data_IF_627058646752
#
_entry.id   IF_627058646752
#
_cell.length_a   1.000
_cell.length_b   1.000
_cell.length_c   1.000
_cell.angle_alpha   90.00
_cell.angle_beta   90.00
_cell.angle_gamma   90.00
#
_symmetry.space_group_name_H-M   'P 1'
#
loop_
_entity.id
_entity.type
_entity.pdbx_description
1 polymer ?
#
# COMPACT_ATOMS: atom_id res chain seq x y z
N UNK A 1 -8.71 -14.76 3.21
CA UNK A 1 -9.70 -15.51 2.34
C UNK A 1 -9.61 -17.04 1.91
N UNK A 2 -8.49 -17.24 0.93
CA UNK A 2 -7.91 -18.88 0.70
C UNK A 2 -7.74 -19.38 1.32
N UNK A 3 -6.61 -19.03 2.61
CA UNK A 3 -6.32 -19.65 3.26
C UNK A 3 -7.31 -19.65 4.82
N UNK A 4 -8.22 -19.29 5.03
CA UNK A 4 -9.42 -19.60 5.93
C UNK A 4 -10.31 -20.88 5.25
N UNK A 5 -10.30 -20.64 3.94
CA UNK A 5 -11.26 -21.97 3.80
C UNK A 5 -10.33 -22.99 3.12
N UNK A 6 -9.02 -23.04 3.34
CA UNK A 6 -8.42 -24.53 3.63
C UNK A 6 -7.86 -25.08 4.43
N UNK A 7 -8.92 -24.12 6.10
CA UNK A 7 -8.19 -24.05 7.17
C UNK A 7 -6.93 -23.92 7.89
N UNK A 8 -6.41 -22.98 7.46
CA UNK A 8 -4.97 -22.70 7.61
C UNK A 8 -4.64 -21.47 8.93
N UNK A 9 -6.28 -20.99 9.40
CA UNK A 9 -6.12 -20.34 10.30
C UNK A 9 -6.94 -21.04 11.80
N UNK A 10 -6.18 -21.33 12.74
CA UNK A 10 -7.00 -21.08 14.07
C UNK A 10 -7.87 -19.99 14.47
N UNK A 11 -9.04 -20.38 14.95
CA UNK A 11 -10.15 -19.63 15.36
C UNK A 11 -9.66 -18.69 16.38
N UNK A 12 -9.99 -17.53 16.55
CA UNK A 12 -9.39 -16.69 17.67
C UNK A 12 -9.99 -15.29 18.12
N UNK A 13 -10.75 -15.23 18.39
CA UNK A 13 -11.50 -13.97 18.81
C UNK A 13 -11.30 -12.85 19.60
N UNK A 14 -9.99 -12.03 19.32
CA UNK A 14 -9.20 -10.54 20.11
C UNK A 14 -10.24 -10.07 20.80
N UNK A 15 -10.43 -9.87 21.87
CA UNK A 15 -11.34 -8.56 22.65
C UNK A 15 -11.02 -7.49 21.85
N UNK A 16 -9.91 -6.91 21.15
CA UNK A 16 -9.62 -5.75 20.72
C UNK A 16 -10.90 -5.87 19.26
N UNK A 17 -10.69 -6.53 19.29
CA UNK A 17 -11.59 -6.16 17.80
C UNK A 17 -12.92 -6.40 18.37
N UNK A 18 -13.45 -6.03 18.73
CA UNK A 18 -14.64 -4.75 19.52
C UNK A 18 -14.54 -3.04 19.00
N UNK A 19 -13.49 -3.17 18.55
CA UNK A 19 -13.47 -1.61 18.16
C UNK A 19 -12.84 -1.70 16.94
N UNK A 20 -13.10 -2.57 15.61
CA UNK A 20 -13.16 -2.49 14.43
C UNK A 20 -14.12 -2.70 13.53
N UNK A 21 -14.37 -2.04 12.91
CA UNK A 21 -15.51 -2.70 11.65
C UNK A 21 -15.56 -3.88 11.12
N UNK A 22 -16.79 -4.54 11.32
CA UNK A 22 -17.35 -6.17 10.97
C UNK A 22 -16.26 -5.89 9.48
N UNK A 23 -16.14 -4.76 8.28
CA UNK A 23 -15.51 -5.39 7.17
C UNK A 23 -14.02 -5.56 7.45
N UNK A 24 -13.34 -5.30 8.48
CA UNK A 24 -12.00 -5.59 8.54
C UNK A 24 -12.15 -6.87 9.69
N UNK A 25 -12.69 -7.49 9.23
CA UNK A 25 -12.83 -9.07 10.02
C UNK A 25 -13.09 -10.10 9.22
N UNK A 26 -12.59 -10.97 9.32
CA UNK A 26 -12.91 -12.33 8.83
C UNK A 26 -14.46 -12.78 9.27
N UNK A 27 -15.20 -13.39 8.26
CA UNK A 27 -16.95 -13.73 8.10
C UNK A 27 -16.27 -15.44 8.17
N UNK A 28 -16.84 -16.13 9.50
CA UNK A 28 -16.63 -15.92 10.27
C UNK A 28 -15.44 -15.53 11.42
N UNK A 29 -16.10 -14.29 12.30
CA UNK A 29 -15.02 -14.04 12.84
C UNK A 29 -13.81 -14.52 13.73
N UNK A 30 -12.73 -14.49 13.72
CA UNK A 30 -11.58 -14.61 14.48
C UNK A 30 -10.56 -15.37 13.85
N UNK A 31 -10.66 -15.85 12.49
CA UNK A 31 -9.62 -16.07 11.59
C UNK A 31 -8.60 -15.65 11.22
N UNK A 32 -9.10 -14.25 11.06
CA UNK A 32 -7.95 -12.89 10.60
C UNK A 32 -8.94 -11.55 11.29
N UNK A 33 -7.94 -10.57 11.82
CA UNK A 33 -8.23 -9.00 11.61
C UNK A 33 -7.14 -8.24 10.39
N UNK A 34 -7.86 -7.11 10.64
CA UNK A 34 -6.71 -6.10 9.70
C UNK A 34 -6.07 -5.51 11.30
N UNK A 35 -4.89 -5.94 10.95
CA UNK A 35 -4.03 -5.33 11.89
C UNK A 35 -3.06 -3.64 11.31
N UNK A 36 -3.91 -3.19 10.39
CA UNK A 36 -3.38 -1.87 9.97
C UNK A 36 -3.66 -1.91 7.79
N UNK A 37 -3.39 -0.62 7.87
CA UNK A 37 -3.74 -0.38 6.14
C UNK A 37 -2.14 0.24 6.09
N UNK A 38 -1.45 -0.37 4.90
CA UNK A 38 -0.56 0.48 4.09
C UNK A 38 -0.82 0.94 2.31
N UNK A 39 -0.70 2.04 2.04
CA UNK A 39 -1.14 2.98 0.72
C UNK A 39 -0.39 3.25 0.17
N UNK A 40 -0.35 3.70 -0.83
CA UNK A 40 0.40 4.61 -2.17
C UNK A 40 -0.31 5.44 -3.04
N UNK A 41 0.20 6.29 -2.65
CA UNK A 41 0.02 7.33 -4.25
C UNK A 41 1.44 8.29 -5.09
N UNK A 42 1.51 9.06 -5.49
CA UNK A 42 2.68 9.49 -6.29
C UNK A 42 3.64 10.20 -5.17
N UNK A 43 4.78 10.42 -5.82
CA UNK A 43 5.49 11.24 -5.15
C UNK A 43 6.47 12.10 -6.13
N UNK A 44 7.08 13.43 -6.02
CA UNK A 44 7.89 13.86 -7.07
C UNK A 44 8.67 14.89 -6.24
N UNK A 45 10.16 14.82 -7.04
CA UNK A 45 11.05 15.85 -6.64
C UNK A 45 10.85 16.92 -7.01
N UNK A 46 10.79 18.41 -5.96
CA UNK A 46 10.14 19.38 -6.22
C UNK A 46 11.69 20.39 -6.70
N UNK A 47 13.18 19.82 -6.91
CA UNK A 47 13.60 20.56 -7.83
C UNK A 47 13.75 20.31 -9.05
N UNK A 48 13.13 19.22 -9.46
CA UNK A 48 12.75 18.57 -10.98
C UNK A 48 11.20 19.04 -11.28
N UNK A 49 10.77 19.22 -10.64
CA UNK A 49 8.96 19.35 -10.93
C UNK A 49 8.70 20.76 -9.96
N UNK A 50 8.05 21.50 -10.50
CA UNK A 50 7.35 22.36 -9.77
C UNK A 50 5.56 22.13 -9.73
N UNK A 51 5.59 22.69 -8.36
CA UNK A 51 4.00 22.07 -7.92
C UNK A 51 2.75 22.00 -8.50
N UNK A 52 2.85 22.96 -9.53
CA UNK A 52 1.81 23.85 -10.42
C UNK A 52 2.11 22.98 -11.74
N UNK A 53 2.94 21.82 -11.82
CA UNK A 53 3.29 20.74 -12.76
C UNK A 53 3.05 19.17 -12.00
N UNK A 54 3.09 19.29 -10.57
CA UNK A 54 2.90 18.08 -10.51
C UNK A 54 1.61 17.33 -11.09
N UNK A 55 1.87 16.13 -10.88
CA UNK A 55 0.80 15.28 -11.21
C UNK A 55 0.04 15.43 -10.20
N UNK A 56 -1.64 15.52 -10.21
CA UNK A 56 -3.05 15.79 -9.38
C UNK A 56 -4.06 14.30 -9.30
N UNK A 57 -3.97 13.52 -10.46
CA UNK A 57 -4.83 12.33 -10.86
C UNK A 57 -3.72 11.15 -11.24
N UNK A 58 -4.56 9.90 -11.14
CA UNK A 58 -3.25 8.99 -11.63
C UNK A 58 -2.89 8.94 -13.25
N UNK A 59 -3.93 9.19 -14.06
CA UNK A 59 -3.86 9.78 -15.15
C UNK A 59 -2.68 10.62 -15.64
N UNK A 60 -2.16 11.92 -14.64
CA UNK A 60 -1.44 12.78 -15.17
C UNK A 60 0.30 12.51 -14.99
N UNK A 61 0.13 11.27 -14.20
CA UNK A 61 1.83 9.99 -15.03
C UNK A 61 2.04 9.86 -15.78
N UNK A 62 0.93 9.87 -16.75
CA UNK A 62 0.56 9.44 -18.12
C UNK A 62 1.51 10.41 -19.18
N UNK A 63 2.00 11.84 -18.59
CA UNK A 63 2.24 12.85 -19.42
C UNK A 63 3.75 12.35 -20.01
N UNK A 64 3.98 12.69 -21.38
CA UNK A 64 5.21 12.06 -22.31
C UNK A 64 6.19 12.72 -21.57
N UNK A 65 6.02 13.87 -20.64
CA UNK A 65 7.44 15.06 -19.91
C UNK A 65 8.17 13.99 -19.30
N UNK A 66 7.31 13.13 -18.56
CA UNK A 66 7.88 12.12 -17.46
C UNK A 66 8.69 10.57 -18.13
N UNK A 67 8.63 10.86 -19.60
CA UNK A 67 9.78 9.81 -20.13
C UNK A 67 11.01 9.66 -19.61
N UNK A 68 11.50 8.48 -19.43
CA UNK A 68 13.03 8.46 -18.18
C UNK A 68 13.28 8.92 -17.62
N UNK A 69 12.12 9.30 -16.72
CA UNK A 69 12.59 10.36 -15.31
C UNK A 69 11.38 9.71 -14.65
N UNK A 70 10.66 8.52 -14.74
CA UNK A 70 9.54 8.18 -13.80
C UNK A 70 10.37 6.51 -13.05
N UNK A 71 9.83 6.40 -12.28
CA UNK A 71 9.66 5.05 -11.76
C UNK A 71 8.66 4.32 -11.10
N UNK A 72 8.26 2.97 -10.93
CA UNK A 72 7.76 2.09 -10.36
C UNK A 72 8.39 1.13 -10.04
N UNK A 73 7.81 0.06 -8.99
CA UNK A 73 7.85 -1.17 -8.33
C UNK A 73 8.01 -2.66 -9.66
N UNK A 74 8.66 -3.67 -9.44
CA UNK A 74 8.25 -4.51 -10.11
C UNK A 74 6.95 -5.96 -9.94
N UNK A 75 7.02 -6.14 -10.86
CA UNK A 75 6.04 -7.34 -10.30
C UNK A 75 5.84 -8.05 -9.30
N UNK A 76 7.24 -8.37 -8.30
CA UNK A 76 7.59 -9.23 -7.02
C UNK A 76 6.74 -8.43 -6.16
N UNK A 77 6.20 -6.88 -6.09
CA UNK A 77 5.74 -6.28 -5.31
C UNK A 77 4.06 -6.30 -5.20
N UNK A 78 3.18 -6.90 -3.91
CA UNK A 78 2.31 -6.70 -3.68
C UNK A 78 1.42 -5.39 -3.95
N UNK A 79 2.09 -4.32 -3.99
CA UNK A 79 1.50 -2.66 -3.47
C UNK A 79 1.44 -2.15 -4.88
N UNK A 80 2.40 -3.32 -5.99
CA UNK A 80 2.61 -2.96 -7.95
C UNK A 80 1.06 -3.45 -7.97
N UNK A 81 0.69 -4.49 -7.65
CA UNK A 81 -0.13 -5.18 -7.77
C UNK A 81 -1.11 -4.84 -7.53
N UNK A 82 -1.37 -3.92 -6.23
CA UNK A 82 -2.38 -3.87 -5.75
C UNK A 82 -3.05 -2.55 -6.57
N UNK A 83 -2.06 -1.31 -6.90
CA UNK A 83 -1.99 -0.26 -7.70
C UNK A 83 -2.64 -0.52 -9.40
N UNK A 84 -1.75 -1.77 -9.65
CA UNK A 84 -2.51 -2.41 -11.58
C UNK A 84 -3.26 -2.62 -11.18
N UNK A 85 -4.22 -3.81 -10.19
CA UNK A 85 -5.45 -3.97 -10.20
C UNK A 85 -6.69 -2.81 -10.11
N UNK A 86 -6.67 -1.83 -8.83
CA UNK A 86 -7.50 -0.81 -8.86
C UNK A 86 -7.17 0.41 -10.10
N UNK A 87 -6.12 0.71 -10.79
CA UNK A 87 -5.73 1.24 -11.73
C UNK A 87 -6.25 1.26 -13.20
N UNK A 88 -6.37 -0.42 -13.19
CA UNK A 88 -7.14 -1.13 -14.34
C UNK A 88 -8.80 -0.77 -14.19
N UNK A 89 -9.13 -1.54 -12.92
CA UNK A 89 -10.49 -0.92 -13.07
C UNK A 89 -10.98 0.91 -13.06
N UNK A 90 -10.34 1.46 -12.82
CA UNK A 90 -10.38 2.75 -13.03
C UNK A 90 -10.62 3.56 -14.72
N UNK A 91 -9.51 2.82 -15.35
CA UNK A 91 -9.02 3.54 -16.55
C UNK A 91 -9.07 2.80 -18.04
N UNK A 92 -9.42 1.39 -17.27
CA UNK A 92 -9.40 0.55 -18.59
C UNK A 92 -7.69 -0.54 -18.45
N UNK A 93 -7.76 -1.39 -20.02
CA UNK A 93 -6.40 -2.41 -19.53
C UNK A 93 -5.25 -1.31 -19.92
N UNK A 94 -5.41 -0.12 -21.01
CA UNK A 94 -4.41 -0.15 -22.24
C UNK A 94 -4.26 1.50 -20.73
N UNK A 95 -4.21 1.93 -19.94
CA UNK A 95 -3.69 2.88 -18.93
C UNK A 95 -1.92 2.19 -18.56
N UNK A 96 -1.39 1.05 -18.21
CA UNK A 96 -0.67 0.25 -18.34
C UNK A 96 0.76 0.57 -19.46
N UNK A 97 -0.09 -0.05 -20.87
CA UNK A 97 0.34 -0.08 -21.65
C UNK A 97 0.60 1.27 -22.28
N UNK A 98 0.28 2.62 -21.73
CA UNK A 98 -0.02 4.21 -22.24
C UNK A 98 1.60 4.25 -21.41
N UNK A 99 1.57 3.73 -19.52
CA UNK A 99 2.17 4.28 -18.60
C UNK A 99 3.59 3.50 -19.63
N UNK A 100 3.89 2.64 -20.01
CA UNK A 100 4.95 1.62 -20.09
C UNK A 100 5.48 2.24 -21.38
N UNK A 101 5.48 3.12 -22.45
CA UNK A 101 5.75 4.36 -23.03
C UNK A 101 6.93 5.14 -22.62
N UNK A 102 6.33 5.61 -21.36
CA UNK A 102 7.42 6.24 -20.55
C UNK A 102 8.28 5.62 -20.23
N UNK A 103 8.60 4.54 -20.60
CA UNK A 103 9.88 3.21 -19.88
C UNK A 103 10.28 3.80 -18.39
N UNK A 104 9.43 3.78 -17.60
CA UNK A 104 9.49 3.50 -16.31
C UNK A 104 10.27 2.77 -15.93
N UNK A 105 11.66 3.29 -14.69
CA UNK A 105 12.29 2.35 -14.26
C UNK A 105 11.94 1.67 -12.93
N UNK A 106 12.00 -0.06 -12.95
CA UNK A 106 11.84 -1.14 -11.97
C UNK A 106 12.48 -1.06 -11.41
N UNK A 107 12.12 -0.92 -9.87
CA UNK A 107 12.68 -1.33 -8.59
C UNK A 107 12.04 -2.42 -7.73
N UNK A 108 12.92 -3.57 -7.15
CA UNK A 108 11.79 -4.20 -6.10
C UNK A 108 11.93 -3.36 -4.73
N UNK A 109 13.01 -2.43 -4.25
CA UNK A 109 13.00 -2.02 -2.94
C UNK A 109 12.34 -0.68 -2.61
N UNK A 110 11.78 -0.46 -2.08
CA UNK A 110 11.35 1.08 -1.86
C UNK A 110 12.34 2.03 -1.20
N UNK A 111 12.99 1.47 -0.87
CA UNK A 111 14.66 2.40 -0.50
C UNK A 111 15.30 2.75 -1.95
N UNK A 112 15.27 2.12 -2.66
CA UNK A 112 16.05 2.31 -4.19
C UNK A 112 15.19 3.60 -4.85
N UNK A 113 13.60 3.43 -5.10
CA UNK A 113 13.09 4.57 -5.44
C UNK A 113 12.97 5.73 -4.25
N UNK A 114 13.07 5.87 -3.29
CA UNK A 114 13.11 7.03 -2.47
C UNK A 114 14.72 7.37 -2.45
N UNK A 115 15.37 6.68 -2.41
CA UNK A 115 16.82 7.23 -2.64
C UNK A 115 17.17 8.09 -4.12
N UNK A 116 16.55 7.68 -5.12
CA UNK A 116 16.69 7.73 -6.57
C UNK A 116 15.70 9.06 -7.04
N UNK A 117 14.32 9.35 -6.29
CA UNK A 117 13.55 10.51 -6.08
C UNK A 117 14.27 11.19 -5.17
N UNK A 118 14.80 11.26 -3.79
CA UNK A 118 15.54 12.49 -3.11
C UNK A 118 16.44 13.03 -3.72
N UNK A 119 17.40 11.85 -4.66
CA UNK A 119 18.45 12.73 -5.27
C UNK A 119 18.34 13.27 -6.57
N UNK A 120 17.04 13.25 -7.25
CA UNK A 120 16.30 13.88 -8.32
C UNK A 120 17.26 13.01 -9.52
N UNK A 121 17.23 11.66 -9.22
CA UNK A 121 17.82 10.65 -10.53
C UNK A 121 16.43 10.17 -11.31
N UNK A 122 15.48 10.33 -10.37
CA UNK A 122 14.55 10.04 -10.80
C UNK A 122 13.31 10.92 -10.59
N UNK A 123 12.69 11.73 -11.49
CA UNK A 123 12.03 13.27 -11.00
C UNK A 123 10.00 12.56 -10.21
N UNK A 124 9.60 11.68 -10.60
CA UNK A 124 8.49 10.81 -10.49
C UNK A 124 8.59 9.61 -9.98
N UNK A 125 7.95 9.36 -8.85
CA UNK A 125 7.52 7.76 -8.40
C UNK A 125 6.27 7.46 -8.74
N UNK A 126 6.06 6.90 -9.59
CA UNK A 126 4.22 6.63 -10.06
C UNK A 126 4.06 5.18 -8.59
N UNK A 127 4.83 4.73 -7.76
CA UNK A 127 4.09 4.06 -6.53
C UNK A 127 5.24 4.24 -5.37
N UNK A 128 4.56 5.64 -4.89
CA UNK A 128 5.23 6.23 -3.16
C UNK A 128 4.30 5.96 -2.38
N UNK A 129 5.03 4.70 -2.18
CA UNK A 129 4.66 3.79 -0.31
C UNK A 129 4.78 5.36 0.67
N UNK A 130 3.25 5.35 1.44
CA UNK A 130 3.51 6.70 1.83
C UNK A 130 4.29 6.48 3.30
N UNK A 131 4.33 5.52 3.62
CA UNK A 131 5.61 5.09 4.75
C UNK A 131 7.15 5.94 4.77
N UNK A 132 7.43 4.77 2.95
CA UNK A 132 8.55 5.27 2.66
C UNK A 132 8.79 7.09 2.50
N UNK A 133 7.01 7.86 2.06
CA UNK A 133 7.56 9.25 1.86
C UNK A 133 8.07 9.80 3.04
N UNK A 134 7.32 9.79 4.05
CA UNK A 134 7.49 9.91 5.38
C UNK A 134 8.94 9.82 6.04
N UNK A 135 9.47 8.55 5.75
CA UNK A 135 10.44 8.26 6.42
C UNK A 135 11.71 9.52 5.45
N UNK A 136 11.91 9.28 4.07
CA UNK A 136 12.63 10.16 3.83
C UNK A 136 12.44 11.47 3.44
N UNK A 137 11.39 12.33 3.78
CA UNK A 137 11.11 13.55 4.02
C UNK A 137 11.15 14.19 5.75
N UNK A 138 11.39 13.35 6.69
CA UNK A 138 11.71 13.21 7.94
C UNK A 138 13.28 13.46 8.28
N UNK A 139 14.04 12.90 7.07
CA UNK A 139 15.61 13.41 6.60
C UNK A 139 15.74 14.37 6.10
N UNK A 140 14.47 15.14 5.86
CA UNK A 140 15.15 16.42 4.60
C UNK A 140 15.00 15.93 3.04
N UNK A 141 14.87 15.24 2.49
CA UNK A 141 14.29 14.71 1.33
C UNK A 141 13.39 16.09 0.64
N UNK A 142 13.82 16.59 -0.28
CA UNK A 142 13.32 17.84 -1.09
C UNK A 142 11.91 17.16 -1.99
N UNK A 143 11.23 16.41 -1.56
CA UNK A 143 10.06 15.62 -2.22
C UNK A 143 8.85 15.93 -1.90
N UNK A 144 7.81 15.53 -2.52
CA UNK A 144 6.53 15.69 -2.05
C UNK A 144 5.59 14.93 -2.73
N UNK A 145 4.33 14.42 -1.42
CA UNK A 145 3.46 13.26 -1.73
C UNK A 145 2.43 13.95 -2.51
N UNK A 146 1.94 13.34 -3.33
CA UNK A 146 0.24 13.38 -4.02
C UNK A 146 -0.41 12.03 -3.39
N UNK A 147 -1.61 12.44 -2.68
CA UNK A 147 -2.79 11.57 -2.71
C UNK A 147 -3.52 11.98 -3.84
N UNK A 148 -3.69 11.37 -5.21
CA UNK A 148 -4.34 11.37 -6.41
C UNK A 148 -6.50 11.48 -5.83
N UNK A 149 -7.09 12.23 -6.31
CA UNK A 149 -7.94 12.33 -6.24
C UNK A 149 -8.86 11.65 -6.86
N UNK A 150 -8.59 10.52 -7.75
CA UNK A 150 -8.86 9.29 -7.88
C UNK A 150 -9.17 8.23 -6.77
N UNK A 151 -8.05 8.31 -5.54
CA UNK A 151 -7.92 7.37 -4.29
C UNK A 151 -6.78 6.95 -4.31
N UNK A 152 -6.27 6.53 -3.57
CA UNK A 152 -4.97 5.77 -3.13
C UNK A 152 -5.41 4.26 -2.83
N UNK A 153 -4.55 3.39 -4.05
CA UNK A 153 -4.42 1.98 -4.13
C UNK A 153 -3.81 1.37 -2.37
N UNK A 154 -4.69 0.84 -1.66
CA UNK A 154 -4.17 0.59 -0.50
C UNK A 154 -4.78 -1.19 -0.29
N UNK A 155 -3.79 -1.86 0.95
CA UNK A 155 -3.73 -3.00 1.44
C UNK A 155 -3.85 -3.22 2.80
N UNK A 156 -4.43 -4.26 3.12
CA UNK A 156 -4.27 -4.72 4.64
C UNK A 156 -3.40 -4.87 4.95
N UNK A 157 -3.12 -5.06 6.00
CA UNK A 157 -1.76 -5.88 7.43
C UNK A 157 -2.48 -6.84 8.19
N UNK A 158 -3.12 -7.94 7.68
CA UNK A 158 -3.62 -9.04 8.04
C UNK A 158 -2.91 -9.57 8.97
N UNK A 159 -3.83 -9.80 10.25
CA UNK A 159 -3.17 -10.59 11.45
C UNK A 159 -3.85 -12.07 11.69
N UNK A 160 -3.33 -13.44 11.75
CA UNK A 160 -4.00 -14.30 12.03
C UNK A 160 -3.37 -15.15 12.18
N UNK A 161 -3.77 -16.56 13.64
CA UNK A 161 -2.70 -17.60 14.20
C UNK A 161 -3.05 -18.96 13.34
N UNK A 162 -2.05 -19.16 12.81
CA UNK A 162 -2.03 -20.60 11.55
C UNK A 162 -2.20 -21.77 12.47
N UNK A 163 -2.92 -22.44 12.03
CA UNK A 163 -3.33 -23.87 12.53
C UNK A 163 -2.19 -24.91 13.01
N UNK A 164 -1.07 -25.00 12.88
CA UNK A 164 -0.57 -25.08 13.75
C UNK A 164 1.06 -24.44 14.17
N UNK A 165 0.28 -22.89 14.16
CA UNK A 165 1.35 -22.20 15.54
C UNK A 165 1.90 -23.44 16.26
N UNK A 166 3.77 -23.14 16.85
CA UNK A 166 4.29 -23.59 17.42
C UNK A 166 3.98 -23.54 19.06
N UNK A 167 3.17 -21.75 19.33
CA UNK A 167 3.35 -21.46 20.27
C UNK A 167 1.97 -20.54 19.73
N UNK A 168 0.67 -20.98 20.35
CA UNK A 168 -0.37 -20.76 19.90
C UNK A 168 -0.92 -19.73 20.60
N UNK A 169 -0.72 -19.92 21.96
CA UNK A 169 -0.70 -18.84 23.40
C UNK A 169 -0.22 -17.40 23.22
N UNK A 170 1.41 -17.68 22.87
CA UNK A 170 2.27 -16.66 22.90
C UNK A 170 1.33 -15.79 21.65
N UNK A 171 0.65 -16.31 20.33
CA UNK A 171 0.55 -15.74 19.19
C UNK A 171 -1.18 -15.51 19.42
N UNK A 172 -1.91 -15.52 20.14
CA UNK A 172 -2.97 -14.59 20.88
C UNK A 172 -2.86 -13.72 21.49
N UNK A 173 -1.55 -13.50 22.66
CA UNK A 173 -1.04 -12.58 23.06
C UNK A 173 -0.39 -11.37 22.50
N UNK A 174 -0.08 -11.64 21.23
CA UNK A 174 0.73 -10.93 20.60
C UNK A 174 -0.28 -10.26 19.32
N UNK A 175 -1.33 -11.22 18.99
CA UNK A 175 -2.67 -10.47 18.37
C UNK A 175 -3.47 -8.98 19.57
N UNK A 176 -3.70 -9.82 20.50
CA UNK A 176 -4.30 -8.54 21.12
C UNK A 176 -3.38 -7.19 21.24
N UNK A 177 -2.46 -7.44 21.77
CA UNK A 177 -1.07 -6.67 21.63
C UNK A 177 -1.38 -5.59 20.37
N UNK A 178 -1.21 -6.18 19.04
CA UNK A 178 -0.84 -6.06 17.93
C UNK A 178 -2.46 -5.01 17.66
N UNK A 179 -3.35 -5.48 18.37
CA UNK A 179 -4.56 -4.84 17.88
C UNK A 179 -5.01 -3.77 19.11
N UNK A 180 -4.63 -3.98 19.82
CA UNK A 180 -4.88 -2.69 20.90
C UNK A 180 -4.41 -1.43 20.75
N UNK A 181 -4.94 -0.34 21.52
CA UNK A 181 -4.57 0.58 20.93
C UNK A 181 -3.18 1.26 21.42
N UNK A 182 -2.71 0.47 22.49
CA UNK A 182 -0.96 0.54 22.28
C UNK A 182 -0.68 0.21 21.32
N UNK A 183 -0.49 -1.08 20.73
CA UNK A 183 -0.13 -1.87 19.24
C UNK A 183 -0.39 -0.82 18.44
N UNK A 184 -1.67 -0.58 17.94
CA UNK A 184 -1.69 -0.07 17.13
C UNK A 184 -0.82 1.43 16.71
N UNK A 185 -0.92 2.13 18.15
CA UNK A 185 0.24 3.49 18.40
C UNK A 185 1.35 3.24 17.60
N UNK A 186 1.80 2.27 18.28
CA UNK A 186 3.61 1.31 17.62
C UNK A 186 3.28 1.71 16.46
N UNK A 187 2.21 0.73 15.45
CA UNK A 187 2.77 0.87 14.11
C UNK A 187 1.80 2.26 12.75
N UNK A 188 1.63 3.19 13.75
CA UNK A 188 1.08 4.20 13.13
C UNK A 188 2.35 5.29 13.29
N UNK A 189 2.86 5.06 14.26
CA UNK A 189 4.07 5.93 14.76
C UNK A 189 5.62 5.22 14.48
N UNK A 190 5.51 4.20 14.05
CA UNK A 190 7.01 3.60 13.57
C UNK A 190 7.39 4.23 12.27
N UNK A 191 8.20 5.00 11.80
CA UNK A 191 8.53 5.57 10.83
C UNK A 191 8.61 4.40 9.74
N UNK A 192 9.23 3.40 10.17
CA UNK A 192 9.55 2.25 8.94
C UNK A 192 8.04 1.43 8.80
N UNK A 193 7.40 1.61 9.08
CA UNK A 193 5.85 0.72 9.06
C UNK A 193 4.99 2.21 8.91
N UNK A 194 4.71 2.56 9.64
CA UNK A 194 3.41 4.07 9.48
C UNK A 194 2.50 3.13 9.02
N UNK A 195 1.87 2.15 9.22
CA UNK A 195 0.42 1.34 9.24
C UNK A 195 -0.93 2.33 9.66
N UNK A 196 -1.41 2.83 8.97
CA UNK A 196 -3.10 3.33 9.47
C UNK A 196 -4.07 2.87 9.83
N UNK A 197 -4.40 2.80 11.63
CA UNK A 197 -5.16 1.99 12.00
C UNK A 197 -6.46 2.08 11.56
N UNK A 198 -7.54 0.75 11.95
CA UNK A 198 -8.38 1.18 10.97
C UNK A 198 -9.45 0.92 12.48
N UNK A 199 -8.89 0.77 13.86
CA UNK A 199 -9.78 1.08 14.97
C UNK A 199 -10.72 2.19 14.80
N UNK A 200 -11.50 2.11 15.41
CA UNK A 200 -12.68 3.61 15.32
C UNK A 200 -12.24 4.40 16.65
N UNK A 201 -11.17 4.36 17.62
CA UNK A 201 -10.49 5.10 18.69
C UNK A 201 -9.24 5.45 18.46
N UNK A 202 -8.60 4.96 17.19
CA UNK A 202 -7.07 4.96 16.94
C UNK A 202 -6.28 6.81 17.03
N UNK A 203 -5.62 7.21 17.49
CA UNK A 203 -4.91 7.78 17.52
C UNK A 203 -4.40 8.61 16.19
N UNK A 204 -4.09 9.71 15.49
CA UNK A 204 -3.69 10.23 14.17
C UNK A 204 -2.18 9.66 14.30
N UNK A 205 -1.79 9.63 13.16
CA UNK A 205 -0.47 9.45 12.84
C UNK A 205 0.35 10.12 13.00
N UNK A 206 1.58 10.45 13.69
CA UNK A 206 3.01 10.75 13.39
C UNK A 206 3.06 11.87 12.25
N UNK A 207 2.35 12.02 11.33
CA UNK A 207 1.95 13.17 10.66
C UNK A 207 1.00 13.68 10.75
N UNK A 208 0.20 13.43 11.94
CA UNK A 208 -1.31 14.35 11.92
C UNK A 208 -2.36 14.12 11.44
N UNK A 209 -1.93 13.04 10.46
CA UNK A 209 -3.56 12.52 9.65
C UNK A 209 -4.13 11.40 10.63
N UNK A 210 -5.18 10.90 10.36
CA UNK A 210 -5.83 9.59 10.35
C UNK A 210 -5.96 8.81 9.03
N UNK A 211 -6.03 7.63 9.32
CA UNK A 211 -6.33 6.91 7.79
C UNK A 211 -7.44 7.24 7.08
N UNK A 212 -8.80 7.59 7.75
CA UNK A 212 -10.20 8.37 7.02
C UNK A 212 -9.50 9.58 6.12
N UNK A 213 -8.62 10.31 6.63
CA UNK A 213 -8.07 11.71 6.09
C UNK A 213 -7.65 11.24 4.29
N UNK A 214 -7.97 9.80 4.39
CA UNK A 214 -7.11 9.68 2.85
C UNK A 214 -8.29 8.91 2.07
N UNK A 215 -8.47 9.32 0.94
CA UNK A 215 -9.58 8.04 0.03
C UNK A 215 -8.48 6.98 -0.47
N UNK A 216 -9.23 5.82 -0.15
CA UNK A 216 -8.79 4.81 0.05
C UNK A 216 -9.13 4.07 -1.10
N UNK A 217 -8.71 3.65 -1.85
CA UNK A 217 -9.51 2.13 -3.19
C UNK A 217 -8.87 1.04 -2.52
N UNK A 218 -9.81 -0.07 -2.28
CA UNK A 218 -9.41 -1.56 -1.85
C UNK A 218 -10.48 -2.40 -2.89
N UNK A 219 -10.02 -3.57 -3.43
CA UNK A 219 -10.31 -4.76 -4.06
C UNK A 219 -11.78 -4.65 -3.91
N UNK A 220 -13.04 -4.62 -4.74
CA UNK A 220 -14.31 -4.90 -4.38
C UNK A 220 -14.54 -6.02 -4.13
N UNK A 221 -13.75 -6.67 -5.09
CA UNK A 221 -13.81 -8.63 -5.03
C UNK A 221 -12.48 -8.87 -4.35
N UNK A 222 -12.36 -9.19 -3.48
CA UNK A 222 -10.76 -9.96 -2.93
C UNK A 222 -10.77 -11.53 -3.95
N UNK A 223 -11.68 -12.04 -4.19
CA UNK A 223 -11.15 -13.41 -4.53
C UNK A 223 -10.59 -12.91 -6.04
N UNK A 224 -11.36 -12.44 -6.74
CA UNK A 224 -10.46 -11.74 -8.13
C UNK A 224 -9.37 -10.90 -8.10
N UNK A 225 -9.14 -10.20 -6.87
CA UNK A 225 -7.89 -9.62 -7.00
C UNK A 225 -6.96 -10.58 -6.54
N UNK A 226 -7.04 -11.25 -6.00
CA UNK A 226 -5.85 -13.12 -5.90
C UNK A 226 -5.89 -13.88 -6.54
N UNK A 227 -6.75 -13.98 -7.10
CA UNK A 227 -6.48 -14.33 -8.55
C UNK A 227 -5.87 -14.17 -9.65
N UNK A 228 -6.21 -12.81 -10.06
CA UNK A 228 -5.08 -11.67 -10.73
C UNK A 228 -4.21 -11.64 -10.80
N UNK A 229 -3.00 -11.82 -9.51
CA UNK A 229 -2.02 -12.00 -9.16
C UNK A 229 -0.93 -12.57 -10.22
N UNK A 230 -1.23 -13.83 -10.66
CA UNK A 230 -0.19 -14.92 -11.89
C UNK A 230 -0.81 -13.93 -13.09
N UNK A 231 -1.62 -13.18 -13.55
CA UNK A 231 -2.27 -12.49 -14.62
C UNK A 231 -0.97 -11.25 -14.93
N UNK A 232 -1.44 -10.62 -13.72
CA UNK A 232 -0.42 -9.42 -12.92
C UNK A 232 1.44 -9.42 -13.17
N UNK A 233 1.40 -10.39 -12.89
CA UNK A 233 3.25 -11.39 -13.28
C UNK A 233 3.68 -10.81 -14.40
N UNK A 234 2.26 -12.01 -15.31
CA UNK A 234 2.70 -11.94 -16.81
C UNK A 234 2.72 -10.47 -17.49
N UNK A 235 1.49 -10.09 -17.41
CA UNK A 235 0.98 -8.67 -17.82
C UNK A 235 2.09 -7.62 -17.42
N UNK A 236 2.48 -7.27 -16.39
CA UNK A 236 3.26 -6.22 -15.87
C UNK A 236 4.69 -6.74 -16.42
N UNK A 237 5.30 -7.82 -16.50
CA UNK A 237 6.60 -7.97 -17.26
C UNK A 237 6.51 -7.66 -19.24
N UNK A 238 5.58 -8.32 -19.75
CA UNK A 238 5.23 -8.30 -20.67
C UNK A 238 5.74 -6.45 -21.33
N UNK A 239 4.82 -5.92 -20.78
CA UNK A 239 4.57 -4.63 -20.80
C UNK A 239 5.79 -3.79 -20.92
N UNK A 240 6.33 -3.86 -19.59
CA UNK A 240 7.59 -3.23 -19.17
C UNK A 240 8.43 -3.92 -19.58
N UNK A 241 8.57 -4.62 -20.35
CA UNK A 241 10.00 -5.71 -21.14
C UNK A 241 10.73 -6.17 -20.66
N UNK A 242 10.51 -6.88 -19.71
CA UNK A 242 11.58 -7.31 -18.13
C UNK A 242 11.06 -8.91 -18.63
#
# INVERSE_FOLDING_TARGET
MDLQKKGGYEQYVSPETSKHKPEYLSNPAGYFAWGGVTFAGIAYNKSRIKSEQAPKTWKDILNPAYKDIISAKLSSSGTQHAQWYMLRKLYGDDFWKEFAKLKPRGFDSRAQLFDRLSKGDDAVCALAEYAGYVLVKDKGADIEFVGPADGLPATPIVLGIPTKAPHPEAAKLFIDWALSLRGQAVYQNAKILLYGSVRSDAPVMVTGKRLSDFKLLFPSDWADFVESHGTFVKEWNAIMGL
#
